data_IF_023390303019
#
_entry.id   IF_023390303019
#
_cell.length_a   1.000
_cell.length_b   1.000
_cell.length_c   1.000
_cell.angle_alpha   90.00
_cell.angle_beta   90.00
_cell.angle_gamma   90.00
#
_symmetry.space_group_name_H-M   'P 1'
#
loop_
_entity.id
_entity.type
_entity.pdbx_description
1 polymer ?
#
# COMPACT_ATOMS: atom_id res chain seq x y z
N UNK A 1 0.89 5.31 5.52
CA UNK A 1 2.25 5.01 5.71
C UNK A 1 2.92 6.06 6.88
N UNK A 2 3.17 5.40 7.65
CA UNK A 2 4.54 5.89 8.69
C UNK A 2 5.75 5.94 8.44
N UNK A 3 6.94 6.75 8.58
CA UNK A 3 8.12 6.77 8.65
C UNK A 3 8.54 6.73 10.27
N UNK A 4 9.82 5.79 10.31
CA UNK A 4 10.12 5.69 11.87
C UNK A 4 11.44 6.62 11.74
N UNK A 5 12.27 7.15 12.89
CA UNK A 5 13.33 8.12 13.33
C UNK A 5 14.29 7.63 12.12
N UNK A 6 14.42 6.92 11.84
CA UNK A 6 15.65 6.57 10.57
C UNK A 6 15.25 6.97 9.02
N UNK A 7 13.94 7.47 8.73
CA UNK A 7 13.69 7.68 7.34
C UNK A 7 13.07 6.35 6.61
N UNK A 8 13.09 5.39 7.18
CA UNK A 8 12.42 4.25 6.37
C UNK A 8 10.96 3.73 7.08
N UNK A 9 10.10 3.41 6.50
CA UNK A 9 8.31 2.49 6.75
C UNK A 9 9.15 1.88 8.12
N UNK A 10 7.63 2.04 9.09
CA UNK A 10 7.31 1.20 10.39
C UNK A 10 6.73 0.04 9.89
N UNK A 11 7.14 -0.84 9.94
CA UNK A 11 5.67 -2.19 10.43
C UNK A 11 4.55 -1.37 9.82
N UNK A 12 4.13 -2.67 9.27
CA UNK A 12 2.32 -2.63 8.75
C UNK A 12 1.63 -2.42 9.41
N UNK A 13 1.57 -3.20 10.58
CA UNK A 13 0.90 -3.17 11.88
C UNK A 13 0.68 -2.22 12.43
N UNK A 14 2.38 -1.30 12.71
CA UNK A 14 2.07 -0.12 12.91
C UNK A 14 1.30 1.34 12.65
N UNK A 15 1.01 1.26 11.32
CA UNK A 15 0.40 2.54 10.76
C UNK A 15 -1.04 2.44 10.95
N UNK A 16 -1.62 3.89 10.69
CA UNK A 16 -2.89 4.17 11.30
C UNK A 16 -4.01 3.60 10.42
N UNK A 17 -4.71 2.83 10.44
CA UNK A 17 -6.17 2.72 9.92
C UNK A 17 -6.49 3.87 9.32
N UNK A 18 -7.45 4.17 8.38
CA UNK A 18 -8.31 5.07 7.96
C UNK A 18 -7.00 6.52 7.30
N UNK A 19 -5.97 6.68 7.89
CA UNK A 19 -5.02 7.60 8.14
C UNK A 19 -5.09 9.07 8.03
N UNK A 20 -5.61 8.93 9.92
CA UNK A 20 -6.25 10.16 10.27
C UNK A 20 -5.36 11.04 10.37
N UNK A 21 -5.86 12.16 10.18
CA UNK A 21 -5.03 13.50 10.10
C UNK A 21 -5.04 14.18 8.30
N UNK A 22 -4.77 13.03 7.73
CA UNK A 22 -4.99 13.20 6.29
C UNK A 22 -6.22 13.81 5.32
N UNK A 23 -6.48 14.54 4.90
CA UNK A 23 -7.31 15.43 4.32
C UNK A 23 -6.76 15.26 2.44
N UNK A 24 -7.54 15.21 1.75
CA UNK A 24 -6.90 14.87 0.79
C UNK A 24 -5.95 14.14 0.01
N UNK A 25 -5.86 13.72 -1.31
CA UNK A 25 -5.03 13.35 -1.84
C UNK A 25 -3.65 13.26 -1.08
N UNK A 26 -2.57 12.08 -1.49
CA UNK A 26 -1.44 12.09 -0.78
C UNK A 26 -0.62 10.66 -0.43
N UNK A 27 0.57 11.24 -0.89
CA UNK A 27 2.09 9.86 -1.25
C UNK A 27 1.71 8.47 0.09
N UNK A 28 1.12 9.21 1.43
CA UNK A 28 1.63 8.63 2.28
C UNK A 28 -0.13 7.62 2.34
N UNK A 29 -0.94 7.82 1.67
CA UNK A 29 -2.00 7.35 1.86
C UNK A 29 -1.99 5.97 1.03
N UNK A 30 -2.27 4.47 1.59
CA UNK A 30 -1.86 3.30 1.34
C UNK A 30 -3.06 2.62 1.24
N UNK A 31 -3.75 2.55 -0.05
CA UNK A 31 -5.04 1.59 -0.64
C UNK A 31 -4.94 0.11 0.07
N UNK A 32 -6.04 -0.09 0.66
CA UNK A 32 -6.00 -1.86 1.16
C UNK A 32 -7.38 -1.95 0.04
N UNK A 33 -7.20 -3.18 -0.38
CA UNK A 33 -8.00 -4.06 -1.28
C UNK A 33 -9.86 -3.84 -0.73
N UNK A 34 -9.86 -4.44 0.78
CA UNK A 34 -10.75 -5.00 1.72
C UNK A 34 -12.03 -4.63 1.11
N UNK A 35 -12.07 -2.49 0.92
CA UNK A 35 -13.28 -2.06 0.36
C UNK A 35 -13.24 -1.26 -1.00
N UNK A 36 -12.72 -2.46 -1.31
CA UNK A 36 -12.50 -1.42 -3.20
C UNK A 36 -11.22 0.08 -2.90
N UNK A 37 -10.73 -0.66 -4.38
CA UNK A 37 -9.77 0.60 -4.88
C UNK A 37 -9.53 0.97 -6.02
N UNK A 38 -10.21 2.22 -6.72
CA UNK A 38 -9.98 2.82 -8.05
C UNK A 38 -8.84 2.87 -8.64
N UNK A 39 -8.49 2.61 -9.59
CA UNK A 39 -6.98 2.42 -9.95
C UNK A 39 -7.65 3.37 -11.80
N UNK A 40 -7.84 4.62 -11.98
CA UNK A 40 -7.44 5.02 -12.93
C UNK A 40 -6.43 5.02 -13.78
N UNK A 41 -7.38 4.84 -15.08
CA UNK A 41 -6.20 4.68 -16.43
C UNK A 41 -4.75 5.96 -16.17
N UNK A 42 -3.57 5.25 -16.15
CA UNK A 42 -2.67 5.95 -16.35
C UNK A 42 -1.74 5.89 -14.93
N UNK A 43 -2.83 5.48 -13.86
CA UNK A 43 -2.45 6.22 -12.26
C UNK A 43 -1.41 4.81 -11.65
N UNK A 44 -1.09 3.89 -12.34
CA UNK A 44 -0.01 3.08 -12.03
C UNK A 44 0.93 2.81 -13.66
N UNK A 45 2.42 2.57 -12.85
CA UNK A 45 3.58 2.27 -13.56
C UNK A 45 3.10 1.43 -14.96
N UNK A 46 4.48 1.25 -16.21
CA UNK A 46 3.94 0.32 -16.87
C UNK A 46 4.26 -0.77 -16.66
N UNK A 47 5.23 -0.84 -15.66
CA UNK A 47 6.02 -1.57 -14.82
C UNK A 47 5.03 -2.71 -14.13
N UNK A 48 3.23 -2.43 -13.76
CA UNK A 48 2.66 -2.87 -13.36
C UNK A 48 2.43 -4.23 -14.23
N UNK A 49 2.10 -4.20 -15.12
CA UNK A 49 2.61 -5.50 -15.87
C UNK A 49 3.47 -6.72 -16.37
N UNK A 50 4.89 -6.17 -15.63
CA UNK A 50 5.64 -7.19 -15.45
C UNK A 50 5.21 -8.09 -14.05
N UNK A 51 4.89 -9.56 -14.56
CA UNK A 51 4.60 -10.27 -13.96
C UNK A 51 5.48 -11.25 -13.35
N UNK A 52 6.70 -11.28 -14.10
CA UNK A 52 8.20 -11.85 -13.48
C UNK A 52 8.95 -11.12 -12.27
N UNK A 53 8.61 -9.41 -12.17
CA UNK A 53 8.91 -8.98 -11.42
C UNK A 53 7.93 -8.93 -10.65
N UNK A 54 7.00 -8.92 -10.34
CA UNK A 54 5.64 -8.84 -9.60
C UNK A 54 5.98 -10.03 -8.50
N UNK A 55 5.67 -11.96 -9.00
CA UNK A 55 6.23 -12.73 -8.66
C UNK A 55 7.21 -13.02 -7.43
N UNK A 56 8.52 -12.29 -7.92
CA UNK A 56 9.70 -11.67 -7.26
C UNK A 56 9.54 -11.33 -6.23
N UNK A 57 8.99 -10.28 -6.39
CA UNK A 57 9.20 -9.29 -5.16
C UNK A 57 7.65 -9.15 -4.15
N UNK A 58 6.52 -9.46 -4.47
CA UNK A 58 5.09 -9.25 -4.22
C UNK A 58 4.27 -10.23 -4.52
N UNK A 59 4.19 -11.64 -4.54
CA UNK A 59 3.61 -12.44 -4.91
C UNK A 59 2.14 -13.00 -3.54
N UNK A 60 2.45 -11.95 -2.55
CA UNK A 60 1.32 -12.40 -1.77
C UNK A 60 0.63 -11.21 -1.67
N UNK A 61 0.74 -10.03 -2.13
CA UNK A 61 0.42 -8.59 -2.13
C UNK A 61 -0.10 -8.34 -3.80
N UNK A 62 -0.65 -8.04 -3.86
CA UNK A 62 -1.26 -7.26 -5.23
C UNK A 62 -1.42 -5.54 -4.45
N UNK A 63 -1.69 -5.47 -3.32
CA UNK A 63 -1.97 -3.95 -2.89
C UNK A 63 -0.48 -3.22 -2.56
N UNK A 64 0.53 -4.67 -2.02
CA UNK A 64 1.94 -3.52 -1.94
C UNK A 64 2.55 -3.63 -3.58
N UNK A 65 2.26 -4.06 -4.52
CA UNK A 65 2.97 -4.21 -5.96
C UNK A 65 1.87 -2.59 -6.42
N UNK A 66 0.03 -2.40 -6.46
CA UNK A 66 -0.34 -1.53 -7.06
C UNK A 66 0.41 -0.04 -6.18
N UNK A 67 0.73 -0.29 -4.97
CA UNK A 67 1.15 0.99 -4.41
C UNK A 67 2.34 1.49 -4.65
N UNK A 68 3.41 0.16 -4.71
CA UNK A 68 4.74 0.45 -5.78
C UNK A 68 4.77 1.55 -6.91
N UNK A 69 3.91 0.96 -7.90
CA UNK A 69 3.36 1.35 -9.25
C UNK A 69 2.78 2.76 -8.87
N UNK A 70 1.59 3.10 -8.37
CA UNK A 70 1.82 4.47 -8.26
C UNK A 70 2.72 5.61 -7.46
N UNK A 71 3.83 4.89 -6.70
CA UNK A 71 4.72 6.00 -6.26
C UNK A 71 5.50 6.34 -7.17
N UNK A 72 6.22 4.83 -8.54
CA UNK A 72 6.57 4.86 -9.41
C UNK A 72 6.53 6.59 -9.70
N UNK A 73 5.28 6.96 -10.46
CA UNK A 73 4.34 7.61 -11.37
C UNK A 73 4.34 8.85 -10.59
N UNK A 74 4.75 8.91 -9.16
CA UNK A 74 4.24 9.58 -8.25
C UNK A 74 2.83 9.95 -7.73
N UNK A 75 2.20 9.55 -8.03
CA UNK A 75 0.57 9.08 -7.80
C UNK A 75 0.10 9.48 -6.41
N UNK A 76 -0.53 10.68 -6.17
CA UNK A 76 -1.21 10.63 -4.81
C UNK A 76 -2.13 9.82 -4.75
N UNK A 77 -2.50 8.81 -3.67
CA UNK A 77 -3.81 8.25 -2.86
C UNK A 77 -4.78 9.14 -2.57
N UNK A 78 -6.01 9.10 -2.47
CA UNK A 78 -7.44 9.86 -1.78
C UNK A 78 -8.12 9.09 -1.39
N UNK A 79 -8.15 9.25 -0.31
CA UNK A 79 -9.89 8.34 0.41
C UNK A 79 -11.08 9.04 0.05
N UNK A 80 -12.22 8.09 -0.52
CA UNK A 80 -13.18 8.94 -0.81
C UNK A 80 -14.56 9.42 -0.03
N UNK A 81 -13.98 8.68 1.27
CA UNK A 81 -14.55 8.98 2.35
C UNK A 81 -13.77 9.35 3.63
N UNK A 82 -13.92 9.80 4.68
CA UNK A 82 -13.37 9.10 5.79
C UNK A 82 -13.88 7.76 6.53
N UNK A 83 -15.15 7.53 6.46
CA UNK A 83 -16.11 6.56 6.96
C UNK A 83 -15.38 5.41 6.11
N UNK A 84 -15.43 4.19 6.97
CA UNK A 84 -15.48 2.77 5.89
C UNK A 84 -16.63 2.52 6.02
N UNK A 85 -17.32 1.23 4.81
CA UNK A 85 -18.78 0.83 4.54
C UNK A 85 -18.54 0.03 5.73
N UNK A 86 -19.24 -0.64 6.36
CA UNK A 86 -18.98 -2.04 7.11
C UNK A 86 -20.02 -2.65 5.73
N UNK A 87 -18.79 -3.61 5.37
CA UNK A 87 -19.60 -4.65 4.03
C UNK A 87 -19.47 -5.76 5.21
N UNK A 88 -21.00 -6.26 4.89
CA UNK A 88 -21.28 -8.09 5.49
C UNK A 88 -20.28 -8.78 5.41
N UNK A 89 -19.87 -9.35 6.85
CA UNK A 89 -19.02 -10.50 6.55
C UNK A 89 -19.84 -11.47 6.52
N UNK A 90 -19.29 -12.35 5.07
CA UNK A 90 -20.20 -13.62 5.05
C UNK A 90 -19.34 -14.54 6.13
N UNK A 91 -20.00 -14.62 7.24
CA UNK A 91 -19.74 -15.71 8.35
C UNK A 91 -20.01 -17.44 7.53
N UNK A 92 -18.12 -17.37 7.01
CA UNK A 92 -18.47 -19.02 7.03
C UNK A 92 -17.11 -19.12 5.98
N UNK A 93 -16.35 -18.57 5.33
CA UNK A 93 -15.44 -18.52 4.08
C UNK A 93 -14.19 -18.09 5.27
N UNK A 94 -13.97 -18.76 6.04
CA UNK A 94 -12.31 -18.67 6.42
C UNK A 94 -11.48 -20.04 6.39
N UNK A 95 -11.41 -20.33 5.04
CA UNK A 95 -10.58 -21.12 4.06
C UNK A 95 -9.41 -20.07 4.34
N UNK A 96 -8.22 -21.06 5.05
CA UNK A 96 -6.71 -19.90 4.59
C UNK A 96 -6.82 -18.53 4.44
N UNK A 97 -7.22 -17.46 4.60
CA UNK A 97 -7.14 -16.10 4.22
C UNK A 97 -5.84 -15.75 4.25
N UNK A 98 -5.50 -14.54 2.80
CA UNK A 98 -3.98 -13.97 3.18
C UNK A 98 -3.96 -13.40 4.76
N UNK A 99 -4.90 -12.48 5.43
CA UNK A 99 -4.73 -12.13 6.90
C UNK A 99 -4.12 -12.86 7.74
N UNK A 100 -3.92 -14.42 7.49
CA UNK A 100 -2.71 -15.36 8.37
C UNK A 100 -1.33 -15.44 7.93
N UNK A 101 -1.23 -14.91 6.66
CA UNK A 101 0.49 -14.72 5.73
C UNK A 101 0.79 -13.39 5.80
N UNK A 102 -0.19 -12.81 5.86
CA UNK A 102 0.01 -10.99 6.61
C UNK A 102 0.30 -10.70 8.03
N UNK A 103 -0.40 -11.57 8.87
CA UNK A 103 0.47 -11.79 10.00
C UNK A 103 1.72 -12.40 10.36
N UNK A 104 2.29 -12.82 9.81
CA UNK A 104 3.78 -13.56 9.69
C UNK A 104 5.24 -12.79 9.48
N UNK A 105 4.98 -11.57 9.11
CA UNK A 105 5.99 -10.35 8.59
C UNK A 105 6.11 -10.54 7.13
N UNK A 106 5.32 -11.32 6.71
CA UNK A 106 5.71 -11.31 5.18
C UNK A 106 4.77 -10.00 4.25
N UNK A 107 4.18 -9.43 4.90
CA UNK A 107 4.14 -8.13 4.15
C UNK A 107 4.91 -7.16 4.34
N UNK A 108 5.50 -7.10 5.62
CA UNK A 108 6.83 -5.73 5.69
C UNK A 108 7.91 -6.34 4.74
N UNK A 109 7.87 -7.47 4.81
CA UNK A 109 9.24 -7.99 3.58
C UNK A 109 8.94 -7.57 2.05
N UNK A 110 7.70 -7.25 1.50
CA UNK A 110 7.46 -7.69 0.47
C UNK A 110 7.74 -5.68 0.42
N UNK A 111 6.79 -5.02 1.37
CA UNK A 111 7.12 -3.27 1.29
C UNK A 111 8.69 -3.30 1.19
N UNK A 112 9.54 -3.71 1.86
CA UNK A 112 10.87 -3.72 1.79
C UNK A 112 11.57 -3.99 0.15
N UNK A 113 11.28 -5.36 -0.09
CA UNK A 113 11.70 -5.62 -1.67
C UNK A 113 11.46 -4.71 -2.86
N UNK A 114 9.83 -4.13 -2.47
CA UNK A 114 9.78 -3.33 -3.63
C UNK A 114 10.34 -1.94 -3.57
N UNK A 115 10.18 -1.24 -2.47
CA UNK A 115 11.16 -0.33 -2.03
C UNK A 115 12.63 0.03 -2.64
N UNK A 116 12.65 -1.23 -2.01
CA UNK A 116 14.47 -1.12 -2.18
C UNK A 116 14.40 -1.40 -3.70
N UNK A 117 13.84 -2.49 -4.58
CA UNK A 117 14.64 -2.60 -5.70
C UNK A 117 13.79 -1.28 -6.53
N UNK A 118 12.65 -0.59 -6.45
CA UNK A 118 12.18 1.06 -6.88
C UNK A 118 12.76 1.91 -6.80
N UNK A 119 13.94 1.79 -6.00
CA UNK A 119 13.97 3.43 -4.67
C UNK A 119 13.57 4.07 -4.23
N UNK A 120 11.99 3.85 -4.00
CA UNK A 120 10.89 4.65 -3.39
C UNK A 120 11.51 5.48 -2.44
N UNK A 121 11.99 5.36 -1.27
CA UNK A 121 12.64 5.69 -0.11
C UNK A 121 12.57 7.01 -0.74
N UNK A 122 13.44 7.10 -2.10
CA UNK A 122 13.65 8.87 -2.57
C UNK A 122 11.91 9.76 -2.64
N UNK A 123 11.32 8.75 -3.37
CA UNK A 123 10.15 9.70 -3.79
C UNK A 123 9.34 9.83 -2.24
N UNK A 124 9.09 9.63 -1.11
CA UNK A 124 8.31 9.74 -0.22
C UNK A 124 9.63 10.47 0.85
N UNK A 125 11.02 10.20 0.10
CA UNK A 125 11.56 10.85 1.03
C UNK A 125 11.83 12.43 0.68
N UNK A 126 11.52 13.02 -0.33
CA UNK A 126 11.91 14.79 -0.69
C UNK A 126 10.10 14.77 -1.06
N UNK A 127 9.17 14.73 0.28
CA UNK A 127 7.61 14.98 0.01
C UNK A 127 7.85 15.44 1.44
N UNK A 128 7.65 16.59 1.51
CA UNK A 128 7.62 17.64 3.06
C UNK A 128 6.23 17.38 3.46
N UNK A 129 5.85 16.69 4.73
CA UNK A 129 4.71 16.53 5.20
C UNK A 129 3.90 18.23 5.05
N UNK A 130 2.65 17.88 4.46
CA UNK A 130 1.98 19.17 4.53
C UNK A 130 1.12 19.08 5.89
N UNK A 131 1.41 19.45 6.57
CA UNK A 131 0.72 19.90 8.32
C UNK A 131 -0.85 19.81 8.22
#
# INVERSE_FOLDING_TARGET
MIKDSGGKLKKFKEWNSLAPGIQGPSLFIWPVGMHGVLYPPHSLSEEALDEEIFMRLSPYSDETWAKAMSLLKKIECKKVSPFCPNYFHIRGVRGQSLNKINSTGTKDKQIQAVFEYFNLYTVIGNSINHS
#
